data_IF_908943167521
#
_entry.id   IF_908943167521
#
_cell.length_a   1.000
_cell.length_b   1.000
_cell.length_c   1.000
_cell.angle_alpha   90.00
_cell.angle_beta   90.00
_cell.angle_gamma   90.00
#
_symmetry.space_group_name_H-M   'P 1'
#
loop_
_entity.id
_entity.type
_entity.pdbx_description
1 polymer ?
#
# COMPACT_ATOMS: atom_id res chain seq x y z
N UNK A 1 -44.29 22.05 17.00
CA UNK A 1 -43.68 21.08 16.17
C UNK A 1 -42.55 21.26 15.00
N UNK A 2 -41.40 21.10 15.13
CA UNK A 2 -40.35 21.59 14.94
C UNK A 2 -38.98 20.60 14.77
N UNK A 3 -39.42 19.79 15.59
CA UNK A 3 -38.06 18.60 15.67
C UNK A 3 -37.97 17.92 14.55
N UNK A 4 -38.68 17.57 13.64
CA UNK A 4 -38.65 16.15 12.63
C UNK A 4 -37.68 16.49 11.54
N UNK A 5 -37.29 18.31 11.33
CA UNK A 5 -36.18 18.56 9.74
C UNK A 5 -34.79 17.97 10.32
N UNK A 6 -34.29 17.93 12.17
CA UNK A 6 -33.28 17.95 12.40
C UNK A 6 -32.56 15.91 11.87
N UNK A 7 -33.33 15.21 12.42
CA UNK A 7 -33.57 13.63 12.50
C UNK A 7 -33.06 13.30 10.48
N UNK A 8 -33.85 14.33 9.94
CA UNK A 8 -33.85 13.89 8.45
C UNK A 8 -32.59 13.83 8.09
N UNK A 9 -31.66 15.27 8.31
CA UNK A 9 -30.68 15.67 7.78
C UNK A 9 -29.50 14.93 8.79
N UNK A 10 -29.49 14.07 9.51
CA UNK A 10 -28.56 12.93 10.19
C UNK A 10 -28.68 11.56 9.36
N UNK A 11 -29.39 11.77 9.33
CA UNK A 11 -30.09 9.63 8.41
C UNK A 11 -29.17 10.07 6.87
N UNK A 12 -29.49 11.34 6.24
CA UNK A 12 -29.06 11.73 5.06
C UNK A 12 -27.37 11.56 5.31
N UNK A 13 -27.15 12.07 6.07
CA UNK A 13 -24.94 12.43 6.23
C UNK A 13 -24.40 10.96 6.59
N UNK A 14 -25.58 9.85 7.05
CA UNK A 14 -24.93 8.74 7.63
C UNK A 14 -25.01 7.47 6.33
N UNK A 15 -25.85 8.01 5.19
CA UNK A 15 -26.07 7.08 4.27
C UNK A 15 -25.17 7.54 2.72
N UNK A 16 -24.39 8.68 2.97
CA UNK A 16 -23.74 8.81 1.82
C UNK A 16 -22.11 8.38 1.49
N UNK A 17 -21.72 8.12 3.02
CA UNK A 17 -20.15 7.62 3.19
C UNK A 17 -19.80 6.36 2.73
N UNK A 18 -20.41 5.97 1.54
CA UNK A 18 -20.00 4.93 1.09
C UNK A 18 -18.61 4.49 0.06
N UNK A 19 -17.65 3.93 -0.07
CA UNK A 19 -16.97 3.46 -0.43
C UNK A 19 -15.30 4.46 -0.93
N UNK A 20 -14.81 4.66 0.26
CA UNK A 20 -13.57 5.31 0.29
C UNK A 20 -12.59 4.35 0.23
N UNK A 21 -12.20 4.12 -0.98
CA UNK A 21 -10.79 2.99 -1.61
C UNK A 21 -9.56 3.69 -0.60
N UNK A 22 -9.00 3.12 -0.06
CA UNK A 22 -7.62 3.04 0.36
C UNK A 22 -6.85 2.66 -0.54
N UNK A 23 -5.93 3.19 -1.45
CA UNK A 23 -4.55 3.10 -1.42
C UNK A 23 -3.62 2.95 -1.03
N UNK A 24 -2.49 2.03 -0.93
CA UNK A 24 -1.23 1.83 -0.15
C UNK A 24 -0.34 1.48 -0.94
N UNK A 25 1.23 1.96 -0.49
CA UNK A 25 2.29 1.43 -1.52
C UNK A 25 2.73 0.36 -1.08
N UNK A 26 2.68 -0.83 -2.16
CA UNK A 26 3.70 -2.03 -2.10
C UNK A 26 5.00 -2.16 -1.97
N UNK A 27 6.20 -2.64 -0.73
CA UNK A 27 7.62 -2.74 -1.52
C UNK A 27 7.88 -4.06 -1.68
N UNK A 28 8.90 -4.16 -2.57
CA UNK A 28 9.87 -5.45 -2.45
C UNK A 28 11.64 -4.95 -2.11
N UNK A 29 11.36 -5.30 -0.42
CA UNK A 29 12.79 -5.02 -0.22
C UNK A 29 13.67 -5.99 -0.20
N UNK A 30 14.98 -5.52 -0.18
CA UNK A 30 16.35 -6.88 -0.46
C UNK A 30 16.75 -6.51 0.96
N UNK A 31 16.71 -7.55 2.04
CA UNK A 31 18.01 -7.78 2.97
C UNK A 31 19.08 -8.70 2.73
N UNK A 32 19.93 -8.15 2.92
CA UNK A 32 21.14 -9.58 2.49
C UNK A 32 22.31 -8.86 4.04
N UNK A 33 23.21 -9.99 3.96
CA UNK A 33 24.39 -10.08 4.66
C UNK A 33 25.76 -10.03 3.98
N UNK A 34 26.24 -8.76 3.33
CA UNK A 34 27.58 -8.54 2.79
C UNK A 34 28.54 -9.96 3.10
N UNK A 35 29.02 -9.68 4.95
CA UNK A 35 29.85 -11.01 5.06
C UNK A 35 29.46 -12.40 4.84
N UNK A 36 28.23 -12.71 5.55
CA UNK A 36 27.53 -14.13 4.85
C UNK A 36 27.13 -14.57 3.19
N UNK A 37 27.25 -13.66 2.58
CA UNK A 37 26.86 -13.45 1.24
C UNK A 37 25.45 -14.13 1.65
N UNK A 38 24.67 -13.85 2.57
CA UNK A 38 23.28 -14.43 2.32
C UNK A 38 22.41 -13.65 1.59
N UNK A 39 20.98 -13.41 0.81
CA UNK A 39 20.14 -12.51 0.88
C UNK A 39 18.73 -13.25 0.63
N UNK A 40 18.19 -12.13 0.89
CA UNK A 40 15.93 -12.54 0.51
C UNK A 40 15.28 -11.26 0.52
N UNK A 41 14.19 -11.73 -0.22
CA UNK A 41 13.19 -10.25 -0.82
C UNK A 41 12.61 -10.72 0.21
N UNK A 42 11.47 -9.69 0.58
CA UNK A 42 10.50 -9.69 1.25
C UNK A 42 9.32 -8.31 0.72
N UNK A 43 7.65 -8.87 0.82
CA UNK A 43 7.17 -7.77 0.42
C UNK A 43 6.37 -7.51 1.78
N UNK A 44 6.34 -5.69 1.78
CA UNK A 44 5.94 -5.19 2.85
C UNK A 44 5.16 -4.22 1.90
N UNK A 45 4.01 -3.23 3.39
CA UNK A 45 3.55 -1.88 3.33
C UNK A 45 4.23 -0.57 3.93
N UNK A 46 5.67 -1.41 4.41
CA UNK A 46 6.94 -0.37 4.86
C UNK A 46 7.77 -0.09 4.45
N UNK A 47 8.05 0.80 4.44
CA UNK A 47 9.43 0.96 3.54
C UNK A 47 10.39 0.07 4.13
N UNK A 48 12.38 0.29 3.38
CA UNK A 48 13.43 0.31 4.05
C UNK A 48 13.62 0.77 5.37
N UNK A 49 13.41 1.95 5.40
CA UNK A 49 13.12 2.90 6.57
C UNK A 49 12.72 2.42 7.85
N UNK A 50 11.33 2.18 7.66
CA UNK A 50 10.40 1.95 8.57
C UNK A 50 10.25 0.33 8.31
N UNK A 51 10.69 -0.39 8.12
CA UNK A 51 10.60 -1.90 8.13
C UNK A 51 11.36 -2.26 9.69
N UNK A 52 12.65 -1.92 9.52
CA UNK A 52 13.36 -2.24 10.98
C UNK A 52 12.69 -1.82 11.84
N UNK A 53 12.06 -0.50 12.27
CA UNK A 53 11.59 -0.49 13.24
C UNK A 53 10.39 -1.54 13.79
N UNK A 54 9.79 -2.33 12.93
CA UNK A 54 8.93 -3.09 13.23
C UNK A 54 9.57 -4.34 13.48
N UNK A 55 10.26 -5.01 11.76
CA UNK A 55 11.09 -6.18 11.72
C UNK A 55 12.48 -6.21 12.22
N UNK A 56 13.16 -6.00 13.05
CA UNK A 56 14.45 -6.07 13.72
C UNK A 56 15.13 -6.68 12.31
N UNK A 57 16.57 -6.76 11.66
CA UNK A 57 17.41 -6.99 10.83
C UNK A 57 18.40 -7.65 11.73
N UNK A 58 18.70 -9.42 11.33
CA UNK A 58 20.08 -9.56 12.27
C UNK A 58 21.40 -8.48 12.21
N UNK A 59 21.85 -9.95 12.84
CA UNK A 59 23.35 -8.51 13.39
C UNK A 59 24.20 -8.88 12.04
N UNK A 60 24.85 -7.54 11.02
CA UNK A 60 25.53 -8.12 10.16
C UNK A 60 24.40 -7.56 8.67
N UNK A 61 23.14 -7.70 8.74
CA UNK A 61 22.09 -7.41 7.65
C UNK A 61 21.87 -6.30 7.08
N UNK A 62 22.02 -5.87 6.37
CA UNK A 62 21.45 -4.42 5.70
C UNK A 62 20.01 -4.32 4.39
N UNK A 63 19.17 -3.82 4.95
CA UNK A 63 17.98 -3.69 3.69
C UNK A 63 17.99 -2.38 2.94
N UNK A 64 17.23 -2.43 1.65
CA UNK A 64 17.38 -1.64 0.58
C UNK A 64 16.12 -1.81 0.19
N UNK A 65 15.96 -1.09 -1.04
CA UNK A 65 14.79 -0.75 -1.84
C UNK A 65 15.12 -1.53 -3.01
N UNK A 66 14.22 -1.93 -3.06
CA UNK A 66 14.31 -3.31 -4.64
C UNK A 66 13.43 -2.45 -6.02
N UNK A 67 12.35 -2.48 -5.31
CA UNK A 67 10.47 -2.08 -5.98
C UNK A 67 9.82 -1.47 -5.16
N UNK A 68 8.70 -0.90 -6.02
CA UNK A 68 7.54 -0.63 -5.55
C UNK A 68 6.76 -0.26 -6.12
N UNK A 69 5.46 -0.68 -6.01
CA UNK A 69 3.59 -0.08 -7.05
C UNK A 69 2.96 0.07 -6.17
N UNK A 70 1.93 0.89 -6.79
CA UNK A 70 0.50 1.32 -6.09
C UNK A 70 -0.36 -0.13 -6.22
N UNK A 71 -1.20 -0.58 -4.85
CA UNK A 71 -2.26 -1.15 -4.61
C UNK A 71 -3.11 -0.69 -4.51
N UNK A 72 -4.56 -0.85 -5.20
CA UNK A 72 -5.94 -0.04 -5.19
C UNK A 72 -6.77 -1.01 -3.98
N UNK A 73 -6.55 -1.46 -3.67
CA UNK A 73 -7.37 -2.11 -2.53
C UNK A 73 -6.84 -1.73 -1.20
N UNK A 74 -7.85 -2.14 0.07
CA UNK A 74 -8.28 -1.45 1.46
C UNK A 74 -7.42 -3.36 1.84
N UNK A 75 -6.06 -3.01 2.46
CA UNK A 75 -5.41 -3.91 3.43
C UNK A 75 -6.46 -4.01 5.34
N UNK A 76 -7.51 -3.36 4.84
CA UNK A 76 -8.00 -3.31 6.61
C UNK A 76 -8.16 -4.38 7.18
N UNK A 77 -7.77 -4.74 8.55
CA UNK A 77 -7.80 -5.87 9.35
C UNK A 77 -9.30 -6.66 9.26
N UNK A 78 -10.35 -6.02 8.84
CA UNK A 78 -11.39 -6.95 9.44
C UNK A 78 -11.21 -7.94 7.65
N UNK A 79 -10.32 -8.18 6.62
CA UNK A 79 -9.64 -8.90 5.57
C UNK A 79 -8.76 -9.60 5.22
N UNK A 80 -7.61 -9.53 6.17
CA UNK A 80 -6.19 -9.72 6.10
C UNK A 80 -5.60 -10.34 4.66
N UNK A 81 -6.15 -9.15 3.57
CA UNK A 81 -6.01 -9.54 2.32
C UNK A 81 -4.36 -9.49 1.87
N UNK A 82 -3.59 -10.34 1.26
CA UNK A 82 -2.56 -9.79 0.64
C UNK A 82 -1.95 -9.26 0.42
N UNK A 83 -0.85 -8.87 0.26
CA UNK A 83 -0.36 -7.48 -0.53
C UNK A 83 -0.47 -7.64 -1.61
N UNK A 84 -1.10 -6.86 -2.50
CA UNK A 84 -0.86 -6.94 -3.88
C UNK A 84 0.13 -7.31 -4.70
N UNK A 85 -0.35 -8.15 -5.83
CA UNK A 85 1.49 -8.29 -6.85
C UNK A 85 1.37 -7.59 -7.66
N UNK A 86 2.69 -7.23 -8.39
CA UNK A 86 3.67 -5.82 -9.50
C UNK A 86 2.72 -6.63 -10.09
N UNK A 87 2.30 -5.12 -11.19
CA UNK A 87 1.59 -5.28 -11.90
C UNK A 87 2.48 -5.57 -13.17
N UNK A 88 2.04 -7.02 -13.81
CA UNK A 88 3.08 -7.27 -15.20
C UNK A 88 3.02 -6.06 -16.17
N UNK A 89 3.72 -6.09 -16.92
CA UNK A 89 3.63 -5.03 -17.98
C UNK A 89 2.82 -5.08 -19.38
N UNK A 90 1.84 -6.12 -19.35
CA UNK A 90 1.55 -7.08 -19.94
C UNK A 90 -0.37 -6.66 -20.03
N UNK A 91 -0.83 -5.55 -19.63
CA UNK A 91 -2.48 -5.01 -19.66
C UNK A 91 -1.51 -3.35 -19.23
N UNK A 92 -1.67 -3.14 -20.48
CA UNK A 92 -2.23 -1.95 -21.27
C UNK A 92 -1.76 -1.49 -22.39
N UNK A 93 -2.40 -2.08 -23.59
CA UNK A 93 -2.75 -1.41 -24.98
C UNK A 93 -4.10 -0.53 -24.62
N UNK A 94 -3.92 0.34 -23.52
CA UNK A 94 -4.78 1.26 -23.33
C UNK A 94 -4.97 2.20 -22.47
N UNK A 95 -3.96 3.22 -22.09
CA UNK A 95 -4.36 4.61 -22.21
C UNK A 95 -3.43 5.44 -21.98
N UNK A 96 -3.32 6.78 -22.89
CA UNK A 96 -2.68 8.02 -23.03
C UNK A 96 -2.50 8.41 -21.52
N UNK A 97 -1.63 9.00 -20.65
CA UNK A 97 -1.21 9.89 -20.50
C UNK A 97 0.06 10.43 -21.33
N UNK A 98 -0.35 12.34 -21.04
CA UNK A 98 0.22 13.24 -21.93
C UNK A 98 2.05 13.15 -21.12
N UNK A 99 3.27 12.37 -22.25
CA UNK A 99 4.14 13.10 -21.83
C UNK A 99 4.70 14.18 -22.47
N UNK A 100 4.89 15.24 -20.97
CA UNK A 100 5.54 16.69 -21.24
C UNK A 100 6.79 16.05 -20.68
N UNK A 101 7.82 16.04 -21.57
CA UNK A 101 9.24 16.28 -20.61
C UNK A 101 10.24 17.88 -21.22
N UNK A 102 11.21 18.35 -20.76
CA UNK A 102 11.21 19.77 -20.90
C UNK A 102 11.61 20.44 -22.46
#
# INVERSE_FOLDING_TARGET
MKSLGRVTVLIFISLTGGLAGAEYRAFRLRIFNPTLETERFVLSTLDHVQYPQYHPLNRGELIEYAESWMCWENTAPARYTPICEKPTATADNSSSGPQTEP
#
